data_IF_051849026711
#
_entry.id   IF_051849026711
#
_cell.length_a   1.000
_cell.length_b   1.000
_cell.length_c   1.000
_cell.angle_alpha   90.00
_cell.angle_beta   90.00
_cell.angle_gamma   90.00
#
_symmetry.space_group_name_H-M   'P 1'
#
loop_
_entity.id
_entity.type
_entity.pdbx_description
1 polymer ?
#
# COMPACT_ATOMS: atom_id res chain seq x y z
N UNK A 1 -11.19 -3.68 13.35
CA UNK A 1 -9.60 -4.50 13.07
C UNK A 1 -8.65 -3.59 13.94
N UNK A 2 -8.08 -4.40 14.52
CA UNK A 2 -6.60 -3.88 14.76
C UNK A 2 -5.97 -2.61 13.65
N UNK A 3 -5.89 -1.51 13.87
CA UNK A 3 -5.56 -0.38 12.65
C UNK A 3 -3.92 -1.30 12.49
N UNK A 4 -4.12 -1.61 11.35
CA UNK A 4 -2.09 -1.59 10.73
C UNK A 4 -1.42 -0.65 10.86
N UNK A 5 -0.46 -0.33 11.82
CA UNK A 5 0.16 0.94 11.85
C UNK A 5 0.89 1.42 10.56
N UNK A 6 1.79 0.53 10.27
CA UNK A 6 2.18 0.16 8.77
C UNK A 6 1.28 1.11 7.90
N UNK A 7 0.11 0.61 7.67
CA UNK A 7 -0.74 1.31 6.83
C UNK A 7 -1.16 2.31 6.93
N UNK A 8 -1.59 2.92 8.38
CA UNK A 8 -2.12 4.04 8.91
C UNK A 8 -0.89 5.19 8.11
N UNK A 9 0.51 4.49 8.77
CA UNK A 9 1.72 5.05 7.99
C UNK A 9 2.62 5.43 6.24
N UNK A 10 1.40 4.43 5.63
CA UNK A 10 1.95 4.68 4.19
C UNK A 10 0.15 5.67 3.87
N UNK A 11 -0.42 6.06 4.34
CA UNK A 11 -1.76 6.74 3.97
C UNK A 11 -1.07 8.11 4.09
N UNK A 12 -0.76 8.49 5.39
CA UNK A 12 0.09 9.56 6.19
C UNK A 12 1.11 9.95 4.87
N UNK A 13 2.30 9.01 4.64
CA UNK A 13 2.99 9.51 3.76
C UNK A 13 2.41 9.90 2.03
N UNK A 14 1.58 9.16 1.57
CA UNK A 14 1.10 9.65 0.28
C UNK A 14 -0.09 11.07 0.74
N UNK A 15 -0.29 10.96 1.99
CA UNK A 15 -1.40 12.81 2.15
C UNK A 15 0.02 13.93 1.70
N UNK A 16 1.49 13.62 2.55
CA UNK A 16 3.02 14.35 2.15
C UNK A 16 3.09 14.53 0.89
N UNK A 17 3.12 13.15 0.09
CA UNK A 17 3.17 13.21 -1.44
C UNK A 17 2.17 13.75 -2.39
N UNK A 18 1.00 13.52 -2.28
CA UNK A 18 0.18 14.32 -2.78
C UNK A 18 -0.63 15.71 -2.23
N UNK A 19 -0.36 15.95 -1.23
CA UNK A 19 -0.32 17.54 -0.74
C UNK A 19 -1.87 17.65 -0.86
N UNK A 20 -2.03 18.66 -1.37
CA UNK A 20 -3.60 19.55 -1.60
C UNK A 20 -4.24 18.69 -3.03
N UNK A 21 -3.47 17.59 -3.77
CA UNK A 21 -3.05 17.02 -5.42
C UNK A 21 -4.57 16.34 -4.93
N UNK A 22 -4.83 15.34 -3.61
CA UNK A 22 -5.41 14.72 -3.36
C UNK A 22 -5.93 14.79 -2.00
N UNK A 23 -7.42 14.72 -2.21
CA UNK A 23 -8.39 15.17 -0.83
C UNK A 23 -8.85 13.91 -0.58
N UNK A 24 -8.69 13.12 -1.03
CA UNK A 24 -9.44 11.29 -0.86
C UNK A 24 -8.78 9.89 -1.41
N UNK A 25 -8.16 9.31 -0.35
CA UNK A 25 -7.36 8.37 -0.60
C UNK A 25 -8.35 7.04 -0.64
N UNK A 26 -9.89 7.16 -0.91
CA UNK A 26 -10.55 5.95 -0.68
C UNK A 26 -10.26 5.28 -2.05
N UNK A 27 -9.23 5.37 -3.07
CA UNK A 27 -8.83 4.78 -4.33
C UNK A 27 -7.74 3.82 -3.62
N UNK A 28 -7.54 3.83 -2.35
CA UNK A 28 -6.69 2.62 -2.10
C UNK A 28 -6.99 1.60 -0.32
N UNK A 29 -7.47 0.23 -0.96
CA UNK A 29 -7.74 -0.59 -0.46
C UNK A 29 -6.53 -1.95 0.19
N UNK A 30 -7.01 -1.79 1.75
CA UNK A 30 -6.24 -2.99 2.35
C UNK A 30 -6.94 -4.23 2.78
N UNK A 31 -6.46 -5.21 2.48
CA UNK A 31 -6.96 -6.45 3.23
C UNK A 31 -6.22 -7.13 3.73
N UNK A 32 -6.70 -8.17 3.77
CA UNK A 32 -5.62 -9.09 4.92
C UNK A 32 -6.10 -10.59 5.13
N UNK A 33 -5.19 -11.41 4.87
CA UNK A 33 -5.99 -13.22 5.37
C UNK A 33 -4.93 -13.64 5.82
N UNK A 34 -5.10 -15.04 6.14
CA UNK A 34 -3.48 -15.80 7.20
C UNK A 34 -2.49 -15.50 6.97
N UNK A 35 -2.41 -15.63 5.60
CA UNK A 35 -0.84 -15.92 5.28
C UNK A 35 -0.29 -14.23 4.46
N UNK A 36 -1.27 -13.42 3.84
CA UNK A 36 -1.11 -12.32 2.70
C UNK A 36 -1.40 -11.22 3.37
N UNK A 37 -1.03 -10.41 3.20
CA UNK A 37 -1.72 -8.74 2.79
C UNK A 37 -1.89 -8.30 1.35
N UNK A 38 -2.84 -7.35 1.15
CA UNK A 38 -2.87 -6.58 0.37
C UNK A 38 -3.34 -5.66 -0.02
N UNK A 39 -2.44 -4.21 -0.37
CA UNK A 39 -2.77 -3.18 -0.90
C UNK A 39 -3.25 -2.84 -2.45
N UNK A 40 -4.73 -2.69 -2.77
CA UNK A 40 -5.18 -2.51 -3.71
C UNK A 40 -5.14 -0.42 -3.93
N UNK A 41 -4.42 -0.43 -4.86
CA UNK A 41 -4.18 1.38 -5.60
C UNK A 41 -4.72 1.59 -7.15
N UNK A 42 -6.16 1.79 -7.30
CA UNK A 42 -6.97 1.87 -8.41
C UNK A 42 -6.10 3.41 -8.99
N UNK A 43 -6.52 4.42 -8.64
CA UNK A 43 -6.59 5.94 -9.25
C UNK A 43 -4.93 6.14 -8.24
N UNK A 44 -4.31 7.16 -8.75
CA UNK A 44 -2.90 7.46 -9.27
C UNK A 44 -1.99 6.15 -9.00
N UNK A 45 -2.22 4.96 -9.50
CA UNK A 45 -1.71 3.53 -9.27
C UNK A 45 -0.04 3.90 -8.94
N UNK A 46 -0.08 4.55 -10.37
CA UNK A 46 2.19 4.49 -10.34
C UNK A 46 2.85 5.17 -8.89
N UNK A 47 1.89 6.46 -8.84
CA UNK A 47 2.42 7.34 -8.31
C UNK A 47 2.50 6.77 -6.37
N UNK A 48 1.30 6.20 -6.09
CA UNK A 48 1.39 6.05 -4.81
C UNK A 48 1.97 4.58 -4.78
N UNK A 49 2.01 3.44 -5.76
CA UNK A 49 2.91 2.60 -6.36
C UNK A 49 4.65 2.52 -5.79
N UNK A 50 4.63 3.47 -6.21
CA UNK A 50 6.00 3.82 -6.18
C UNK A 50 6.35 4.63 -4.86
N UNK A 51 5.62 5.28 -4.05
CA UNK A 51 5.47 5.87 -2.76
C UNK A 51 5.77 4.40 -1.71
N UNK A 52 5.08 3.55 -2.01
CA UNK A 52 4.85 2.39 -1.22
C UNK A 52 6.19 1.44 -1.02
N UNK A 53 6.34 1.20 -3.25
CA UNK A 53 7.37 0.56 -3.31
C UNK A 53 8.81 0.75 -2.33
N UNK A 54 8.70 2.52 -2.38
CA UNK A 54 10.25 3.05 -1.65
C UNK A 54 10.47 2.69 -0.05
N UNK A 55 8.75 2.59 0.30
CA UNK A 55 9.03 2.33 1.95
C UNK A 55 9.35 0.87 2.18
N UNK A 56 9.20 -0.11 1.65
CA UNK A 56 8.56 -1.59 1.37
C UNK A 56 10.63 -1.78 1.13
N UNK A 57 11.08 -1.29 0.30
CA UNK A 57 12.67 -1.30 -0.22
C UNK A 57 13.37 -0.88 0.66
N UNK A 58 13.41 -0.12 1.30
CA UNK A 58 13.97 0.35 2.67
C UNK A 58 13.85 -0.25 3.99
N UNK A 59 12.92 -1.38 3.94
CA UNK A 59 12.93 -2.63 5.12
C UNK A 59 12.84 -3.65 4.52
N UNK A 60 13.77 -3.88 2.98
CA UNK A 60 14.07 -4.90 2.67
C UNK A 60 12.83 -5.92 2.49
N UNK A 61 11.77 -5.99 2.56
CA UNK A 61 10.52 -6.24 1.92
C UNK A 61 10.01 -7.01 0.73
N UNK A 62 9.97 -8.01 0.38
CA UNK A 62 9.71 -8.87 -0.77
C UNK A 62 8.19 -8.35 -0.82
N UNK A 63 7.88 -8.01 -2.14
CA UNK A 63 6.32 -8.04 -2.44
C UNK A 63 6.42 -8.68 -3.83
N UNK A 64 4.98 -8.91 -4.41
CA UNK A 64 4.76 -9.19 -5.22
C UNK A 64 3.85 -8.33 -6.10
N UNK A 65 3.87 -8.10 -7.09
CA UNK A 65 2.67 -6.78 -7.75
C UNK A 65 2.32 -7.09 -8.96
N UNK A 66 0.80 -7.07 -9.00
CA UNK A 66 0.05 -7.30 -10.24
C UNK A 66 -0.95 -5.76 -10.72
N UNK A 67 -0.92 -5.79 -11.85
CA UNK A 67 -1.49 -4.55 -12.90
C UNK A 67 -3.02 -5.12 -12.88
N UNK A 68 -4.11 -4.14 -12.56
CA UNK A 68 -5.07 -4.72 -12.70
C UNK A 68 -5.40 -3.68 -13.69
N UNK A 69 -6.32 -4.63 -14.68
CA UNK A 69 -6.91 -4.34 -16.07
C UNK A 69 -8.30 -4.35 -16.02
N UNK A 70 -8.71 -3.22 -16.32
CA UNK A 70 -10.70 -2.81 -16.71
C UNK A 70 -10.46 -2.12 -18.05
N UNK A 71 -11.43 -2.83 -19.18
CA UNK A 71 -11.54 -2.58 -20.23
C UNK A 71 -10.36 -2.43 -21.50
N UNK A 72 -9.59 -2.93 -20.98
CA UNK A 72 -8.38 -2.83 -21.46
C UNK A 72 -7.24 -1.35 -21.48
N UNK A 73 -7.62 -0.80 -20.09
CA UNK A 73 -6.69 -0.28 -19.74
C UNK A 73 -6.45 -0.41 -18.29
N UNK A 74 -4.84 -0.03 -17.74
CA UNK A 74 -4.31 -0.11 -16.70
C UNK A 74 -5.27 0.40 -15.58
N UNK A 75 -6.28 0.28 -14.33
CA UNK A 75 -6.85 0.86 -13.88
C UNK A 75 -6.37 0.54 -12.45
N UNK A 76 -5.11 -0.05 -12.43
CA UNK A 76 -4.92 0.03 -10.89
C UNK A 76 -3.97 -1.07 -10.32
N UNK A 77 -2.75 -1.04 -9.18
CA UNK A 77 -1.68 -2.06 -9.23
C UNK A 77 -2.73 -2.73 -7.93
N UNK A 78 -2.58 -4.16 -7.68
CA UNK A 78 -2.38 -4.51 -6.53
C UNK A 78 -0.68 -5.17 -5.78
N UNK A 79 -0.94 -5.17 -4.54
CA UNK A 79 0.34 -5.39 -3.94
C UNK A 79 0.61 -6.52 -2.84
N UNK A 80 1.03 -7.38 -3.10
CA UNK A 80 0.80 -8.39 -2.21
C UNK A 80 2.29 -8.48 -1.09
N UNK A 81 2.13 -8.98 0.16
CA UNK A 81 2.95 -9.40 0.78
C UNK A 81 2.71 -10.14 1.95
N UNK A 82 3.24 -10.79 2.37
CA UNK A 82 3.09 -12.23 3.45
C UNK A 82 2.87 -11.04 4.99
N UNK A 83 1.89 -11.55 5.72
CA UNK A 83 1.76 -11.38 7.15
C UNK A 83 2.74 -10.87 7.92
N UNK A 84 3.82 -11.95 7.79
CA UNK A 84 4.67 -12.07 9.29
C UNK A 84 5.59 -10.63 8.42
N UNK A 85 6.04 -10.27 7.39
CA UNK A 85 6.65 -8.84 7.10
C UNK A 85 5.53 -7.71 7.44
N UNK A 86 4.35 -7.36 7.12
CA UNK A 86 3.22 -6.63 7.21
C UNK A 86 3.46 -6.43 9.06
N UNK A 87 3.42 -7.71 9.61
CA UNK A 87 3.67 -7.56 11.17
C UNK A 87 5.35 -7.10 11.85
N UNK A 88 5.95 -7.21 11.41
CA UNK A 88 7.64 -6.49 11.28
C UNK A 88 7.08 -5.08 11.17
N UNK A 89 6.83 -4.79 9.72
CA UNK A 89 6.61 -3.33 9.89
C UNK A 89 5.54 -2.37 11.01
N UNK A 90 4.63 -3.48 10.90
CA UNK A 90 3.57 -2.88 12.25
C UNK A 90 4.39 -2.42 13.64
N UNK A 91 5.44 -3.20 13.88
CA UNK A 91 5.92 -3.23 14.84
C UNK A 91 7.58 -1.52 15.20
N UNK A 92 7.91 -1.94 13.84
CA UNK A 92 8.50 -0.57 13.66
C UNK A 92 7.85 0.68 13.75
N UNK A 93 6.68 0.36 13.05
CA UNK A 93 5.94 1.86 13.36
C UNK A 93 5.18 2.58 14.22
N UNK A 94 5.17 1.20 15.14
CA UNK A 94 4.12 1.45 17.10
C UNK A 94 5.48 2.84 17.24
N UNK A 95 4.73 3.76 16.91
CA UNK A 95 5.35 4.76 18.10
C UNK A 95 4.99 5.24 18.95
#
# INVERSE_FOLDING_TARGET
MENDVFFDYYLKSLRFYFRDRCKDIGFIEFFKDENNCFITIEDYALEAFVVLSNILSKYRIVFSCGIIYSKGVVTGVEVCMNVSELERLNKLFKI
#
